data_IF_966288375313
#
_entry.id   IF_966288375313
#
_cell.length_a   1.000
_cell.length_b   1.000
_cell.length_c   1.000
_cell.angle_alpha   90.00
_cell.angle_beta   90.00
_cell.angle_gamma   90.00
#
_symmetry.space_group_name_H-M   'P 1'
#
loop_
_entity.id
_entity.type
_entity.pdbx_description
1 polymer ?
#
# COMPACT_ATOMS: atom_id res chain seq x y z
N UNK A 1 -25.18 -18.01 -14.76
CA UNK A 1 -23.58 -18.04 -15.04
C UNK A 1 -23.09 -19.61 -15.22
N UNK A 2 -22.25 -19.74 -16.12
CA UNK A 2 -21.22 -20.58 -17.02
C UNK A 2 -20.22 -21.07 -15.99
N UNK A 3 -20.35 -21.71 -14.42
CA UNK A 3 -19.22 -21.71 -13.81
C UNK A 3 -18.36 -23.13 -13.93
N UNK A 4 -18.20 -23.48 -15.36
CA UNK A 4 -17.38 -24.60 -15.01
C UNK A 4 -16.11 -24.49 -16.45
N UNK A 5 -15.30 -25.18 -16.93
CA UNK A 5 -14.41 -25.19 -17.70
C UNK A 5 -13.98 -26.51 -18.06
N UNK A 6 -13.93 -27.31 -19.28
CA UNK A 6 -13.29 -28.20 -19.49
C UNK A 6 -11.61 -28.00 -19.97
N UNK A 7 -10.93 -28.50 -19.43
CA UNK A 7 -9.44 -28.49 -19.44
C UNK A 7 -8.58 -30.34 -19.41
N UNK A 8 -8.64 -30.25 -20.47
CA UNK A 8 -7.76 -31.69 -21.33
C UNK A 8 -9.13 -32.90 -20.81
N UNK A 9 -9.08 -33.90 -20.33
CA UNK A 9 -10.36 -34.69 -19.99
C UNK A 9 -11.05 -34.56 -18.84
N UNK A 10 -11.01 -33.42 -18.20
CA UNK A 10 -11.32 -33.33 -16.73
C UNK A 10 -12.20 -32.12 -17.12
N UNK A 11 -13.30 -31.86 -16.16
CA UNK A 11 -14.24 -30.84 -16.07
C UNK A 11 -14.09 -30.25 -14.50
N UNK A 12 -13.72 -28.84 -14.25
CA UNK A 12 -13.61 -28.26 -13.41
C UNK A 12 -15.03 -27.53 -13.19
N UNK A 13 -15.71 -27.25 -11.99
CA UNK A 13 -17.41 -26.96 -11.38
C UNK A 13 -16.38 -26.19 -10.06
N UNK A 14 -16.91 -24.56 -10.40
CA UNK A 14 -17.19 -23.28 -9.68
C UNK A 14 -18.15 -23.30 -8.46
N UNK A 15 -18.55 -23.24 -7.41
CA UNK A 15 -19.60 -23.18 -7.07
C UNK A 15 -20.28 -21.52 -7.13
N UNK A 16 -19.70 -20.48 -7.33
CA UNK A 16 -20.01 -19.55 -6.80
C UNK A 16 -18.52 -18.47 -7.61
N UNK A 17 -18.93 -17.01 -8.13
CA UNK A 17 -17.84 -16.21 -8.22
C UNK A 17 -16.95 -15.72 -7.49
N UNK A 18 -16.75 -16.08 -5.97
CA UNK A 18 -15.95 -16.01 -4.89
C UNK A 18 -14.92 -17.17 -5.41
N UNK A 19 -15.52 -18.36 -5.55
CA UNK A 19 -14.70 -19.74 -5.93
C UNK A 19 -14.16 -19.54 -7.03
N UNK A 20 -14.36 -18.73 -8.13
CA UNK A 20 -13.89 -18.61 -9.07
C UNK A 20 -12.35 -17.85 -9.07
N UNK A 21 -12.94 -16.80 -8.32
CA UNK A 21 -11.50 -15.75 -7.41
C UNK A 21 -10.74 -16.09 -6.82
N UNK A 22 -10.52 -17.01 -5.86
CA UNK A 22 -10.48 -17.81 -4.94
C UNK A 22 -8.63 -18.91 -5.80
N UNK A 23 -10.26 -19.50 -6.15
CA UNK A 23 -9.12 -20.46 -7.73
C UNK A 23 -8.09 -19.91 -8.64
N UNK A 24 -8.68 -18.82 -9.15
CA UNK A 24 -8.21 -18.28 -10.07
C UNK A 24 -6.87 -17.53 -9.60
N UNK A 25 -6.75 -16.95 -8.30
CA UNK A 25 -4.81 -16.44 -7.52
C UNK A 25 -3.83 -16.92 -7.80
N UNK A 26 -3.02 -16.32 -7.61
CA UNK A 26 -1.55 -16.82 -7.68
C UNK A 26 -1.66 -17.93 -5.87
N UNK A 27 -1.01 -18.86 -6.34
CA UNK A 27 -0.57 -19.58 -5.11
C UNK A 27 0.24 -18.90 -3.82
N UNK A 28 -0.62 -18.21 -2.43
CA UNK A 28 0.44 -17.91 -1.92
C UNK A 28 -0.24 -18.77 -0.81
N UNK A 29 0.68 -18.81 0.41
CA UNK A 29 0.44 -19.94 1.95
C UNK A 29 -0.47 -19.19 2.40
N UNK A 30 -0.77 -18.21 2.73
CA UNK A 30 -2.49 -17.85 3.30
C UNK A 30 -4.03 -18.65 2.37
N UNK A 31 -3.71 -18.42 1.12
CA UNK A 31 -4.66 -18.93 0.71
C UNK A 31 -4.91 -20.52 0.84
N UNK A 32 -3.52 -20.95 0.56
CA UNK A 32 -3.63 -22.47 0.84
C UNK A 32 -3.83 -23.20 2.74
N UNK A 33 -3.54 -22.15 3.50
CA UNK A 33 -3.72 -22.51 5.18
C UNK A 33 -5.23 -22.16 4.88
N UNK A 34 -6.20 -21.42 4.77
CA UNK A 34 -7.11 -21.26 4.73
C UNK A 34 -8.22 -22.10 3.68
N UNK A 35 -7.42 -22.52 3.12
CA UNK A 35 -8.38 -24.12 2.25
C UNK A 35 -9.03 -23.52 0.95
N UNK A 36 -8.42 -22.51 0.03
CA UNK A 36 -9.35 -21.62 -0.40
C UNK A 36 -8.57 -22.07 -1.75
N UNK A 37 -7.19 -21.85 -1.88
CA UNK A 37 -6.43 -22.20 -3.05
C UNK A 37 -6.67 -23.23 -3.71
N UNK A 38 -6.46 -22.39 -5.17
CA UNK A 38 -6.64 -24.28 -6.30
C UNK A 38 -5.53 -25.12 -6.16
N UNK A 39 -6.16 -26.31 -5.84
CA UNK A 39 -5.57 -27.52 -5.37
C UNK A 39 -4.96 -28.33 -6.95
N UNK A 40 -4.49 -27.63 -7.65
CA UNK A 40 -3.76 -27.72 -8.94
C UNK A 40 -2.99 -26.65 -9.72
N UNK A 41 -2.17 -26.56 -10.47
CA UNK A 41 -1.88 -25.65 -11.33
C UNK A 41 -3.36 -25.76 -12.86
N UNK A 42 -3.61 -27.44 -12.69
CA UNK A 42 -4.92 -27.44 -13.66
C UNK A 42 -6.12 -26.55 -13.34
N UNK A 43 -6.59 -27.15 -12.06
CA UNK A 43 -7.22 -25.92 -11.44
C UNK A 43 -7.49 -24.77 -11.77
N UNK A 44 -6.32 -24.06 -11.33
CA UNK A 44 -5.83 -23.13 -11.07
C UNK A 44 -5.90 -22.10 -12.46
N UNK A 45 -5.69 -22.71 -13.83
CA UNK A 45 -5.38 -22.45 -14.98
C UNK A 45 -7.01 -22.02 -15.28
N UNK A 46 -8.24 -23.48 -15.09
CA UNK A 46 -9.29 -23.84 -15.18
C UNK A 46 -10.43 -22.61 -14.81
N UNK A 47 -10.24 -22.19 -13.66
CA UNK A 47 -10.60 -21.31 -12.76
C UNK A 47 -9.94 -19.61 -13.52
N UNK A 48 -8.87 -19.22 -14.16
CA UNK A 48 -8.34 -18.24 -14.70
C UNK A 48 -9.26 -18.22 -16.36
N UNK A 49 -9.83 -18.77 -16.80
CA UNK A 49 -10.53 -19.24 -18.07
C UNK A 49 -12.25 -19.31 -17.78
N UNK A 50 -12.76 -19.75 -16.57
CA UNK A 50 -13.93 -18.99 -16.02
C UNK A 50 -14.32 -17.57 -16.23
N UNK A 51 -12.91 -17.05 -14.86
CA UNK A 51 -13.05 -15.78 -15.06
C UNK A 51 -12.89 -14.93 -16.05
N UNK A 52 -12.30 -15.19 -17.10
CA UNK A 52 -11.84 -14.30 -18.39
C UNK A 52 -13.37 -14.10 -18.97
N UNK A 53 -14.19 -14.35 -18.53
CA UNK A 53 -15.45 -15.18 -19.82
C UNK A 53 -16.61 -14.62 -18.94
N UNK A 54 -15.87 -14.32 -17.58
CA UNK A 54 -17.56 -13.29 -16.65
C UNK A 54 -17.59 -12.41 -17.22
N UNK A 55 -18.40 -11.58 -17.35
CA UNK A 55 -18.79 -10.02 -17.69
C UNK A 55 -19.06 -9.85 -16.11
N UNK A 56 -18.59 -8.18 -16.35
CA UNK A 56 -18.36 -7.30 -15.32
C UNK A 56 -19.68 -7.25 -14.41
N UNK A 57 -20.81 -7.44 -14.89
CA UNK A 57 -22.03 -7.25 -14.12
C UNK A 57 -22.19 -8.20 -13.32
N UNK A 58 -21.72 -9.88 -13.91
CA UNK A 58 -22.53 -11.05 -13.18
C UNK A 58 -21.16 -10.82 -11.55
N UNK A 59 -19.58 -10.21 -11.57
CA UNK A 59 -19.16 -9.90 -10.61
C UNK A 59 -19.94 -9.06 -9.64
N UNK A 60 -20.49 -7.43 -10.40
CA UNK A 60 -21.28 -6.97 -9.62
C UNK A 60 -22.29 -7.84 -8.72
N UNK A 61 -23.15 -8.03 -9.08
CA UNK A 61 -24.18 -9.05 -8.32
C UNK A 61 -24.16 -10.06 -7.80
N UNK A 62 -22.91 -10.32 -7.63
CA UNK A 62 -22.81 -11.74 -6.65
C UNK A 62 -21.29 -10.89 -6.24
N UNK A 63 -22.01 -10.09 -4.83
CA UNK A 63 -20.31 -9.63 -3.96
C UNK A 63 -20.28 -10.67 -3.37
N UNK A 64 -18.49 -10.98 -3.19
CA UNK A 64 -18.11 -11.84 -2.25
C UNK A 64 -18.03 -12.32 -0.57
N UNK A 65 -18.61 -10.56 -0.49
CA UNK A 65 -19.22 -10.65 0.93
C UNK A 65 -20.60 -10.01 0.38
N UNK A 66 -21.47 -10.31 1.41
CA UNK A 66 -22.83 -9.25 1.62
C UNK A 66 -22.83 -7.46 1.83
N UNK A 67 -23.68 -6.97 1.53
CA UNK A 67 -23.75 -5.49 1.60
C UNK A 67 -23.89 -5.32 2.98
N UNK A 68 -23.83 -6.12 3.91
CA UNK A 68 -24.48 -5.82 5.41
C UNK A 68 -23.05 -5.81 5.79
N UNK A 69 -22.50 -5.83 5.00
CA UNK A 69 -20.40 -5.84 5.47
C UNK A 69 -20.17 -4.10 5.12
N UNK A 70 -19.70 -3.25 6.09
CA UNK A 70 -19.32 -2.14 5.77
C UNK A 70 -19.01 -1.97 4.79
N UNK A 71 -17.58 -2.43 4.70
CA UNK A 71 -16.58 -2.34 3.52
C UNK A 71 -17.54 -2.96 2.06
N UNK A 72 -17.91 -3.81 2.25
CA UNK A 72 -18.61 -3.76 0.76
C UNK A 72 -19.63 -2.81 0.77
N UNK A 73 -21.04 -2.37 1.58
CA UNK A 73 -21.09 -1.06 1.29
C UNK A 73 -20.74 -0.11 1.00
N UNK A 74 -19.53 0.40 1.44
CA UNK A 74 -18.34 1.63 0.99
C UNK A 74 -18.36 1.42 -0.98
N UNK A 75 -17.65 0.18 -0.40
CA UNK A 75 -17.10 0.34 -2.26
C UNK A 75 -17.88 -0.09 -3.39
N UNK A 76 -19.85 -0.38 -2.96
CA UNK A 76 -20.39 -0.19 -3.78
C UNK A 76 -20.79 1.12 -4.09
N UNK A 77 -21.09 1.90 -3.27
CA UNK A 77 -21.55 2.86 -2.88
C UNK A 77 -20.52 4.28 -3.34
N UNK A 78 -19.26 3.91 -4.10
CA UNK A 78 -18.10 4.80 -4.51
C UNK A 78 -18.17 4.59 -6.25
N UNK A 79 -19.05 3.44 -6.22
CA UNK A 79 -19.41 3.34 -7.75
C UNK A 79 -19.66 3.93 -9.02
N UNK A 80 -19.60 4.28 -9.94
CA UNK A 80 -19.86 5.88 -10.71
C UNK A 80 -21.14 4.97 -11.67
N UNK A 81 -21.87 4.97 -11.15
CA UNK A 81 -23.23 4.30 -12.18
C UNK A 81 -23.10 4.20 -13.43
N UNK A 82 -23.21 5.66 -14.24
CA UNK A 82 -23.17 6.35 -15.32
C UNK A 82 -21.87 5.46 -16.28
N UNK A 83 -20.14 5.27 -15.34
CA UNK A 83 -19.50 4.50 -16.25
C UNK A 83 -19.32 3.07 -15.91
N UNK A 84 -19.99 2.79 -14.58
CA UNK A 84 -20.43 1.49 -14.47
C UNK A 84 -21.12 0.45 -15.67
N UNK A 85 -22.14 1.29 -16.31
CA UNK A 85 -23.10 1.08 -17.48
C UNK A 85 -22.38 0.75 -18.77
N UNK A 86 -21.02 1.51 -19.04
CA UNK A 86 -20.72 1.30 -20.20
C UNK A 86 -19.75 0.17 -20.33
N UNK A 87 -19.49 -0.57 -18.75
CA UNK A 87 -18.59 -1.31 -18.89
C UNK A 87 -18.87 -2.90 -18.54
N UNK A 88 -20.31 -2.90 -17.56
CA UNK A 88 -21.34 -3.98 -16.89
C UNK A 88 -20.97 -4.91 -18.14
N UNK A 89 -21.27 -4.96 -19.22
CA UNK A 89 -21.25 -6.15 -20.18
C UNK A 89 -20.00 -6.70 -20.84
N UNK A 90 -18.59 -5.99 -20.83
CA UNK A 90 -17.64 -6.24 -20.78
C UNK A 90 -16.97 -7.78 -19.65
N UNK A 91 -16.74 -8.33 -20.44
CA UNK A 91 -15.65 -9.52 -19.72
C UNK A 91 -14.40 -9.04 -19.02
N UNK A 92 -13.83 -10.07 -18.16
CA UNK A 92 -12.52 -9.80 -17.34
C UNK A 92 -11.46 -9.57 -18.02
N UNK A 93 -11.45 -10.84 -19.02
CA UNK A 93 -10.92 -10.96 -20.35
C UNK A 93 -10.48 -9.30 -21.50
N UNK A 94 -11.61 -9.01 -21.47
CA UNK A 94 -11.90 -7.52 -22.44
C UNK A 94 -11.30 -6.61 -21.54
N UNK A 95 -11.40 -6.26 -20.48
CA UNK A 95 -11.32 -5.27 -19.25
C UNK A 95 -9.65 -5.50 -19.26
N UNK A 96 -8.96 -6.80 -19.03
CA UNK A 96 -7.62 -6.90 -19.27
C UNK A 96 -6.88 -6.60 -20.71
N UNK A 97 -7.40 -6.64 -21.82
CA UNK A 97 -7.08 -6.34 -23.12
C UNK A 97 -6.97 -4.80 -23.13
N UNK A 98 -8.19 -4.14 -22.77
CA UNK A 98 -8.39 -2.66 -22.53
C UNK A 98 -7.39 -1.90 -22.14
N UNK A 99 -6.78 -2.74 -20.47
CA UNK A 99 -5.86 -1.98 -19.67
C UNK A 99 -4.65 -2.13 -20.41
N UNK A 100 -4.52 -3.02 -20.88
CA UNK A 100 -2.66 -3.22 -21.45
C UNK A 100 -2.83 -2.56 -22.91
N UNK A 101 -3.86 -2.25 -23.28
CA UNK A 101 -3.84 -1.74 -24.92
C UNK A 101 -2.75 -0.33 -24.85
N UNK A 102 -1.89 -0.32 -25.70
CA UNK A 102 -1.40 0.92 -26.22
C UNK A 102 -2.00 2.12 -26.21
N UNK A 103 -2.93 2.07 -26.87
CA UNK A 103 -3.98 3.35 -26.82
C UNK A 103 -4.64 4.03 -25.34
N UNK A 104 -4.90 3.02 -24.56
CA UNK A 104 -5.18 3.00 -23.33
C UNK A 104 -4.48 3.84 -22.33
N UNK A 105 -5.17 5.40 -22.29
CA UNK A 105 -4.33 6.14 -21.15
C UNK A 105 -4.25 5.97 -19.73
N UNK A 106 -3.07 6.97 -19.09
CA UNK A 106 -3.13 6.62 -17.10
C UNK A 106 -4.80 7.62 -16.88
N UNK A 107 -5.37 8.58 -18.04
CA UNK A 107 -6.42 9.17 -17.83
C UNK A 107 -7.59 8.38 -18.31
N UNK A 108 -7.92 7.69 -19.46
CA UNK A 108 -8.81 6.40 -19.31
C UNK A 108 -8.86 5.92 -18.15
N UNK A 109 -7.93 4.86 -17.93
CA UNK A 109 -8.09 4.10 -16.06
C UNK A 109 -8.09 4.58 -15.45
N UNK A 110 -7.91 5.98 -15.21
CA UNK A 110 -8.14 6.66 -13.92
C UNK A 110 -10.09 6.90 -14.31
N UNK A 111 -10.44 6.86 -15.35
CA UNK A 111 -11.91 7.27 -15.35
C UNK A 111 -12.67 6.20 -14.96
N UNK A 112 -12.45 4.91 -15.78
CA UNK A 112 -12.81 3.40 -16.12
C UNK A 112 -12.71 2.96 -14.78
N UNK A 113 -12.07 3.49 -13.61
CA UNK A 113 -11.80 2.66 -12.61
C UNK A 113 -12.93 3.10 -11.50
N UNK A 114 -13.75 4.32 -11.82
CA UNK A 114 -15.05 4.76 -11.03
C UNK A 114 -15.71 3.96 -11.36
N UNK A 115 -16.01 2.85 -12.14
CA UNK A 115 -17.28 2.08 -12.66
C UNK A 115 -16.80 0.43 -12.39
N UNK A 116 -15.58 0.70 -11.92
CA UNK A 116 -15.48 -1.15 -11.07
C UNK A 116 -15.42 -1.05 -9.57
N UNK A 117 -16.15 -2.33 -9.24
CA UNK A 117 -15.90 -2.65 -7.88
C UNK A 117 -14.16 -3.29 -7.45
N UNK A 118 -13.63 -3.58 -6.11
CA UNK A 118 -12.48 -4.07 -6.04
C UNK A 118 -12.65 -5.55 -6.38
N UNK A 119 -13.38 -6.20 -6.71
CA UNK A 119 -13.51 -7.20 -7.08
C UNK A 119 -13.16 -7.72 -8.80
N UNK A 120 -13.78 -6.43 -9.18
CA UNK A 120 -13.52 -6.44 -10.67
C UNK A 120 -12.13 -6.27 -10.73
N UNK A 121 -11.34 -5.53 -9.97
CA UNK A 121 -10.11 -5.28 -10.18
C UNK A 121 -9.24 -6.41 -9.46
N UNK A 122 -9.85 -7.00 -8.47
CA UNK A 122 -8.76 -8.04 -8.56
C UNK A 122 -8.80 -9.02 -9.33
N UNK A 123 -9.95 -9.30 -10.14
CA UNK A 123 -10.47 -10.66 -11.28
C UNK A 123 -9.58 -10.38 -12.41
N UNK A 124 -9.45 -9.18 -12.58
CA UNK A 124 -8.45 -8.68 -14.09
C UNK A 124 -7.00 -8.74 -13.56
N UNK A 125 -6.60 -8.41 -12.17
CA UNK A 125 -5.10 -8.39 -11.93
C UNK A 125 -4.88 -10.16 -11.81
N UNK A 126 -5.73 -10.90 -11.60
CA UNK A 126 -5.67 -12.28 -11.50
C UNK A 126 -5.23 -13.09 -13.11
N UNK A 127 -5.50 -12.44 -14.06
CA UNK A 127 -5.63 -12.44 -15.41
C UNK A 127 -4.15 -12.03 -15.69
N UNK A 128 -3.59 -11.44 -15.28
CA UNK A 128 -1.96 -10.41 -15.55
C UNK A 128 -0.69 -11.53 -15.28
N UNK A 129 0.43 -11.43 -16.16
CA UNK A 129 1.38 -11.73 -15.75
C UNK A 129 2.47 -10.53 -15.04
N UNK A 130 3.42 -11.07 -14.46
CA UNK A 130 4.28 -9.94 -13.69
C UNK A 130 4.48 -8.61 -14.70
N UNK A 131 4.92 -8.99 -15.81
CA UNK A 131 5.24 -7.94 -16.61
C UNK A 131 4.09 -6.97 -17.41
N UNK A 132 2.74 -7.55 -17.20
CA UNK A 132 1.26 -6.96 -16.92
C UNK A 132 0.67 -5.94 -16.62
N UNK A 133 1.11 -6.19 -14.98
CA UNK A 133 0.59 -6.18 -13.63
C UNK A 133 2.16 -4.20 -13.72
N UNK A 134 3.33 -4.60 -14.36
CA UNK A 134 4.01 -3.61 -13.95
C UNK A 134 3.38 -2.81 -15.29
N UNK A 135 3.67 -2.66 -16.23
CA UNK A 135 3.28 -2.15 -17.49
C UNK A 135 1.74 -1.26 -17.42
N UNK A 136 1.17 -2.22 -16.97
CA UNK A 136 -0.49 -1.53 -16.59
C UNK A 136 -0.21 -0.03 -15.57
N UNK A 137 0.36 -0.64 -14.37
CA UNK A 137 1.18 0.10 -13.30
C UNK A 137 1.53 1.81 -13.90
N UNK A 138 2.94 1.43 -14.58
CA UNK A 138 3.44 2.60 -15.09
C UNK A 138 2.16 3.76 -15.78
N UNK A 139 1.66 3.55 -16.66
CA UNK A 139 0.48 4.24 -16.87
C UNK A 139 -0.77 4.91 -15.84
N UNK A 140 -0.51 4.74 -14.98
CA UNK A 140 -1.34 5.06 -13.72
C UNK A 140 -0.40 6.11 -12.79
N UNK A 141 -0.69 7.70 -12.63
CA UNK A 141 -0.28 8.30 -11.68
C UNK A 141 -1.49 9.37 -10.99
N UNK A 142 -1.08 8.88 -9.47
CA UNK A 142 -1.75 9.78 -8.51
C UNK A 142 -1.00 10.31 -8.00
N UNK A 143 -1.34 12.16 -7.82
CA UNK A 143 -0.85 12.61 -6.66
C UNK A 143 -1.47 13.13 -5.56
N UNK A 144 -0.84 13.26 -4.51
CA UNK A 144 -1.83 13.84 -3.33
C UNK A 144 -0.82 14.39 -2.71
N UNK A 145 -1.09 15.93 -1.58
CA UNK A 145 -0.77 16.46 -1.52
C UNK A 145 -1.06 17.00 0.25
N UNK A 146 -0.17 17.01 1.32
CA UNK A 146 -0.09 17.35 2.49
C UNK A 146 0.63 18.48 2.44
N UNK A 147 1.76 18.13 3.17
CA UNK A 147 2.86 19.58 3.46
C UNK A 147 3.92 19.42 1.75
N UNK A 148 4.10 17.94 1.62
CA UNK A 148 4.34 17.67 0.33
C UNK A 148 3.89 17.25 -0.86
N UNK A 149 4.21 16.88 -1.83
CA UNK A 149 3.09 16.39 -3.03
C UNK A 149 3.94 15.03 -3.20
N UNK A 150 3.34 13.70 -3.14
CA UNK A 150 3.92 12.61 -4.10
C UNK A 150 2.98 12.30 -5.13
N UNK A 151 3.71 11.46 -6.05
CA UNK A 151 3.63 11.10 -7.27
C UNK A 151 3.91 11.83 -8.45
N UNK A 152 4.51 12.83 -8.03
CA UNK A 152 4.71 13.89 -9.27
C UNK A 152 5.73 13.02 -10.30
N UNK A 153 5.84 12.80 -11.77
CA UNK A 153 6.66 12.59 -12.44
C UNK A 153 8.23 12.76 -12.27
N UNK A 154 8.36 11.31 -12.41
CA UNK A 154 10.53 11.46 -12.57
C UNK A 154 10.72 11.91 -10.60
N UNK A 155 9.67 11.65 -9.62
CA UNK A 155 10.29 11.86 -8.46
C UNK A 155 9.61 10.66 -7.88
N UNK A 156 10.72 9.81 -6.77
CA UNK A 156 10.26 8.70 -5.85
C UNK A 156 10.23 9.13 -4.67
N UNK A 157 9.73 9.34 -3.69
CA UNK A 157 9.41 9.43 -2.33
C UNK A 157 10.31 8.28 -1.82
N UNK A 158 10.79 8.39 -0.07
CA UNK A 158 10.93 7.85 1.27
C UNK A 158 10.37 7.74 2.29
N UNK A 159 9.43 6.83 3.23
CA UNK A 159 9.36 6.88 4.64
C UNK A 159 10.60 6.83 5.21
N UNK A 160 10.93 8.01 6.30
CA UNK A 160 12.17 7.63 6.82
C UNK A 160 11.40 6.69 8.22
N UNK A 161 11.77 5.89 9.06
CA UNK A 161 10.93 4.93 9.80
C UNK A 161 12.51 4.89 10.91
N UNK A 162 12.40 5.52 11.85
CA UNK A 162 13.81 5.86 12.73
C UNK A 162 13.06 5.01 14.43
N UNK A 163 12.50 3.55 14.09
CA UNK A 163 11.90 3.10 15.10
C UNK A 163 12.86 2.54 16.10
N UNK A 164 12.43 2.60 17.60
CA UNK A 164 13.34 2.60 18.51
C UNK A 164 12.68 1.49 19.54
N UNK A 165 13.35 0.65 20.15
CA UNK A 165 12.68 -0.36 20.75
C UNK A 165 12.17 -0.05 21.99
N UNK A 166 12.85 1.35 22.67
CA UNK A 166 12.02 1.68 24.03
C UNK A 166 11.99 3.18 23.64
N UNK A 167 11.37 3.29 22.40
CA UNK A 167 10.68 4.66 21.66
C UNK A 167 12.06 6.24 22.56
N UNK A 168 13.24 5.78 22.76
CA UNK A 168 14.33 6.66 23.08
C UNK A 168 14.45 7.96 22.32
N UNK A 169 14.19 9.29 22.69
CA UNK A 169 13.97 10.12 21.93
C UNK A 169 15.27 10.51 21.18
N UNK A 170 16.58 10.29 21.89
CA UNK A 170 17.93 10.71 21.00
C UNK A 170 18.52 9.61 20.16
N UNK A 171 17.86 8.10 20.29
CA UNK A 171 18.21 7.41 19.71
C UNK A 171 17.19 7.85 18.08
N UNK A 172 15.79 7.86 18.55
CA UNK A 172 15.43 8.12 17.24
C UNK A 172 15.81 9.25 16.45
N UNK A 173 15.80 10.43 16.85
CA UNK A 173 16.59 11.65 16.42
C UNK A 173 17.67 11.18 15.84
N UNK A 174 18.68 10.51 16.26
CA UNK A 174 20.00 10.13 15.43
C UNK A 174 19.51 9.14 13.82
N UNK A 175 18.78 8.44 14.04
CA UNK A 175 17.95 7.57 13.04
C UNK A 175 17.69 8.53 12.16
N UNK A 176 16.56 9.23 12.34
CA UNK A 176 15.99 10.16 11.38
C UNK A 176 17.13 11.24 10.74
N UNK A 177 18.03 11.40 11.74
CA UNK A 177 19.27 12.56 10.90
C UNK A 177 20.15 11.38 9.70
N UNK A 178 20.45 10.28 10.36
CA UNK A 178 20.56 9.36 9.29
C UNK A 178 19.96 9.11 7.81
N UNK A 179 18.48 9.35 8.25
CA UNK A 179 17.65 9.21 7.05
C UNK A 179 17.63 10.08 6.10
N UNK A 180 17.52 11.21 7.05
CA UNK A 180 17.51 12.75 5.59
C UNK A 180 19.30 12.67 5.27
N UNK A 181 20.16 12.27 5.78
CA UNK A 181 21.81 12.35 5.37
C UNK A 181 21.69 11.41 3.53
N UNK A 182 20.97 10.69 4.13
CA UNK A 182 20.85 9.92 2.54
C UNK A 182 19.65 10.49 1.37
N UNK A 183 18.67 11.28 1.93
CA UNK A 183 18.19 11.73 1.27
C UNK A 183 16.21 10.74 1.46
N UNK A 184 16.27 10.21 2.29
CA UNK A 184 14.90 9.65 2.54
C UNK A 184 14.63 10.44 4.10
N UNK A 185 12.76 10.59 3.82
CA UNK A 185 12.28 11.79 4.70
C UNK A 185 11.20 12.46 3.97
N UNK A 186 11.11 12.59 2.50
CA UNK A 186 10.38 13.21 1.99
C UNK A 186 8.85 12.95 1.81
N UNK A 187 8.49 11.72 1.88
CA UNK A 187 7.38 11.40 1.99
C UNK A 187 6.80 11.30 3.59
N UNK A 188 7.56 11.52 4.75
CA UNK A 188 7.09 11.30 5.73
C UNK A 188 8.57 10.94 7.03
N UNK A 189 8.29 11.43 7.96
CA UNK A 189 8.89 11.28 9.10
C UNK A 189 7.94 10.30 10.15
N UNK A 190 7.93 8.88 10.00
CA UNK A 190 6.96 8.12 10.61
C UNK A 190 7.35 6.83 11.52
N UNK A 191 7.16 7.47 12.92
CA UNK A 191 7.50 6.61 13.74
C UNK A 191 6.58 5.19 13.96
N UNK A 192 6.94 4.08 14.10
CA UNK A 192 5.93 3.50 15.03
C UNK A 192 6.45 3.19 16.54
N UNK A 193 5.62 3.49 17.46
CA UNK A 193 5.99 3.81 18.80
C UNK A 193 5.91 2.00 19.02
N UNK A 194 6.73 1.92 20.58
CA UNK A 194 6.34 0.82 21.60
C UNK A 194 5.73 1.16 22.27
N UNK A 195 5.48 2.26 22.84
CA UNK A 195 4.62 2.98 23.62
C UNK A 195 3.10 3.34 23.33
N UNK A 196 1.78 2.81 23.07
CA UNK A 196 1.41 3.42 22.60
C UNK A 196 0.47 4.36 23.26
N UNK A 197 0.55 4.74 24.72
CA UNK A 197 0.21 5.65 25.64
C UNK A 197 -0.18 7.24 25.13
N UNK A 198 -1.53 8.28 24.81
CA UNK A 198 -1.33 9.28 24.48
C UNK A 198 -0.23 10.23 25.05
N UNK A 199 0.18 9.97 25.93
CA UNK A 199 1.41 11.13 26.64
C UNK A 199 2.76 10.56 25.66
N UNK A 200 3.00 9.28 25.23
CA UNK A 200 4.30 8.85 24.51
C UNK A 200 3.62 9.12 22.79
N UNK A 201 3.33 9.39 22.32
CA UNK A 201 2.58 9.33 21.21
C UNK A 201 2.98 11.11 21.21
N UNK A 202 2.32 11.75 22.01
CA UNK A 202 2.40 13.42 22.41
C UNK A 202 4.04 13.51 22.21
N UNK A 203 4.58 13.32 23.06
CA UNK A 203 5.80 13.11 22.91
C UNK A 203 6.46 13.15 21.69
N UNK A 204 6.53 11.93 21.29
CA UNK A 204 6.91 11.56 19.58
C UNK A 204 6.74 12.62 18.79
N UNK A 205 5.66 13.10 18.69
CA UNK A 205 4.99 13.91 17.72
C UNK A 205 5.38 15.40 17.75
N UNK A 206 5.45 16.11 19.39
CA UNK A 206 6.21 17.44 19.35
C UNK A 206 7.87 17.51 18.98
N UNK A 207 8.60 16.02 19.19
CA UNK A 207 9.90 16.02 19.04
C UNK A 207 10.21 16.14 17.70
N UNK A 208 9.47 15.06 17.02
CA UNK A 208 9.61 15.37 15.17
C UNK A 208 9.03 16.87 14.91
N UNK A 209 7.99 16.93 15.78
CA UNK A 209 7.66 18.50 14.79
C UNK A 209 8.72 19.27 15.33
N UNK A 210 9.55 19.70 16.04
CA UNK A 210 10.30 20.72 16.71
C UNK A 210 11.11 20.36 16.00
N UNK A 211 11.75 19.08 15.92
CA UNK A 211 12.91 18.89 14.84
C UNK A 211 13.02 19.27 13.17
N UNK A 212 11.78 18.83 12.83
CA UNK A 212 11.11 19.21 11.06
C UNK A 212 11.35 20.81 11.41
N UNK A 213 10.89 21.81 12.41
CA UNK A 213 11.02 22.85 12.15
C UNK A 213 12.01 23.64 12.43
N UNK A 214 12.86 23.19 13.19
CA UNK A 214 14.80 23.45 13.54
C UNK A 214 15.07 23.66 12.46
N UNK A 215 14.87 22.53 11.35
CA UNK A 215 15.74 22.77 10.19
C UNK A 215 15.10 23.04 9.19
N UNK A 216 13.93 23.81 9.04
CA UNK A 216 12.96 23.98 8.09
C UNK A 216 12.89 22.66 7.18
N UNK A 217 12.53 21.53 7.15
CA UNK A 217 12.49 20.50 6.34
C UNK A 217 11.35 19.99 5.84
N UNK A 218 11.13 20.23 4.39
CA UNK A 218 9.78 19.87 3.81
C UNK A 218 9.42 18.75 3.97
N UNK A 219 8.66 18.32 4.92
CA UNK A 219 8.16 16.84 5.22
C UNK A 219 7.19 17.01 6.08
N UNK A 220 6.41 16.14 6.16
CA UNK A 220 5.47 16.01 7.34
C UNK A 220 6.02 14.80 7.98
N UNK A 221 5.30 14.52 10.02
CA UNK A 221 5.43 13.72 10.85
C UNK A 221 4.17 12.85 10.97
N UNK A 222 4.67 11.96 11.54
CA UNK A 222 3.31 10.72 11.93
C UNK A 222 4.10 10.02 12.86
N UNK A 223 3.08 9.69 14.04
CA UNK A 223 3.44 8.52 15.11
C UNK A 223 1.85 7.75 14.49
N UNK A 224 2.41 6.30 14.37
CA UNK A 224 1.70 5.06 13.77
C UNK A 224 1.19 4.70 14.96
N UNK A 225 0.17 4.99 15.80
CA UNK A 225 -0.56 4.43 16.84
C UNK A 225 -2.03 4.54 16.47
N UNK A 226 -2.27 3.77 17.43
CA UNK A 226 -4.09 3.13 16.90
C UNK A 226 -4.85 4.81 17.21
N UNK A 227 -5.86 5.15 15.87
CA UNK A 227 -6.03 5.92 15.37
C UNK A 227 -7.48 7.12 16.83
N UNK A 228 -7.56 6.31 17.31
CA UNK A 228 -8.18 6.77 18.75
C UNK A 228 -7.42 7.58 19.44
N UNK A 229 -5.72 7.16 20.03
CA UNK A 229 -4.54 7.36 20.72
C UNK A 229 -4.01 8.93 19.49
N UNK A 230 -3.89 8.96 18.63
CA UNK A 230 -3.40 9.89 17.81
C UNK A 230 -4.44 11.24 17.91
N UNK A 231 -6.25 10.86 17.75
CA UNK A 231 -7.09 11.69 18.26
C UNK A 231 -6.87 12.23 19.47
N UNK A 232 -6.37 11.66 20.78
CA UNK A 232 -6.59 12.16 21.99
C UNK A 232 -5.42 12.85 22.30
N UNK A 233 -4.63 12.29 21.57
CA UNK A 233 -2.88 13.55 21.20
C UNK A 233 -3.10 15.28 20.55
N UNK A 234 -4.37 14.65 19.26
CA UNK A 234 -4.49 16.16 18.69
C UNK A 234 -5.09 16.92 19.92
N UNK A 235 -6.44 15.76 20.57
CA UNK A 235 -7.00 16.98 21.05
C UNK A 235 -6.08 18.06 22.92
N UNK A 236 -4.61 16.85 23.02
CA UNK A 236 -3.78 18.03 24.04
C UNK A 236 -3.33 18.58 23.11
N UNK A 237 -3.19 18.84 21.78
CA UNK A 237 -2.61 19.71 21.23
C UNK A 237 -1.24 19.32 20.61
N UNK A 238 -1.28 17.94 20.37
CA UNK A 238 0.06 17.52 19.81
C UNK A 238 -0.03 17.89 18.15
N UNK A 239 1.23 17.93 17.87
CA UNK A 239 1.05 18.76 16.23
C UNK A 239 1.22 17.43 15.85
N UNK A 240 0.19 17.12 14.43
CA UNK A 240 0.09 15.84 13.69
C UNK A 240 -0.05 16.51 12.57
N UNK A 241 0.69 15.54 11.69
CA UNK A 241 0.17 16.09 10.39
C UNK A 241 -0.12 15.25 9.25
N UNK A 242 0.51 13.55 9.82
CA UNK A 242 -0.32 13.19 8.88
C UNK A 242 -0.77 11.95 10.59
N UNK A 243 -2.19 11.47 9.82
CA UNK A 243 -2.77 10.21 10.75
C UNK A 243 -2.78 9.35 10.31
N UNK A 244 -2.26 8.17 10.97
CA UNK A 244 -1.97 6.61 10.42
C UNK A 244 -3.48 5.84 11.17
N UNK A 245 -3.73 4.64 9.97
CA UNK A 245 -4.60 3.41 10.79
C UNK A 245 -4.46 2.42 9.58
N UNK A 246 -4.10 1.15 9.80
CA UNK A 246 -4.13 0.07 9.78
C UNK A 246 -5.40 -0.21 9.08
N UNK A 247 -5.68 -0.93 7.64
CA UNK A 247 -6.89 -0.95 7.01
C UNK A 247 -7.14 -2.77 6.43
N UNK A 248 -8.35 -2.84 6.63
CA UNK A 248 -8.35 -4.63 6.06
C UNK A 248 -9.89 -4.59 5.22
N UNK A 249 -9.67 -5.58 4.65
CA UNK A 249 -10.91 -5.59 3.15
C UNK A 249 -12.38 -6.58 3.84
N UNK A 250 -12.37 -6.01 5.23
CA UNK A 250 -13.32 -6.81 5.60
C UNK A 250 -14.03 -6.18 6.78
N UNK A 251 -14.96 -6.02 7.63
CA UNK A 251 -15.67 -5.04 8.40
C UNK A 251 -14.94 -6.35 9.57
N UNK A 252 -15.32 -7.22 9.75
CA UNK A 252 -14.39 -8.27 10.94
C UNK A 252 -13.25 -7.96 11.32
N UNK A 253 -12.88 -8.01 10.12
CA UNK A 253 -10.60 -7.38 10.04
C UNK A 253 -10.92 -6.54 11.08
N UNK A 254 -11.85 -4.93 10.38
CA UNK A 254 -11.62 -3.82 10.84
C UNK A 254 -12.19 -3.42 12.49
N UNK A 255 -13.18 -4.33 12.63
CA UNK A 255 -13.65 -4.38 13.96
C UNK A 255 -12.78 -4.94 14.88
N UNK A 256 -12.03 -5.73 14.74
CA UNK A 256 -10.47 -6.67 15.46
C UNK A 256 -9.45 -5.56 15.41
N UNK A 257 -9.16 -4.68 14.48
CA UNK A 257 -8.42 -3.63 14.72
C UNK A 257 -9.05 -2.53 15.52
N UNK A 258 -10.20 -2.63 15.50
CA UNK A 258 -11.02 -1.62 16.17
C UNK A 258 -11.17 -0.08 15.64
N UNK A 259 -11.07 -0.48 14.17
CA UNK A 259 -11.95 0.87 13.38
C UNK A 259 -13.36 0.51 12.60
N UNK A 260 -13.57 1.40 12.73
CA UNK A 260 -15.06 1.86 11.41
C UNK A 260 -15.02 2.79 10.49
N UNK A 261 -15.86 3.07 9.50
CA UNK A 261 -15.79 4.43 8.72
C UNK A 261 -16.35 5.68 9.89
N UNK A 262 -17.31 5.26 10.73
CA UNK A 262 -17.31 6.34 11.60
C UNK A 262 -16.74 6.97 12.21
N UNK A 263 -15.69 6.50 12.87
CA UNK A 263 -14.23 6.42 13.72
C UNK A 263 -13.69 7.13 12.40
N UNK A 264 -12.86 6.63 11.36
CA UNK A 264 -12.54 7.19 10.23
C UNK A 264 -12.90 8.60 9.70
N UNK A 265 -14.11 8.75 9.78
CA UNK A 265 -15.09 10.17 9.21
C UNK A 265 -14.33 11.22 10.85
N UNK A 266 -14.48 10.72 12.03
CA UNK A 266 -14.32 11.65 12.68
C UNK A 266 -12.78 11.91 12.90
N UNK A 267 -11.69 11.20 12.49
CA UNK A 267 -10.40 11.44 12.47
C UNK A 267 -9.98 12.25 11.31
N UNK A 268 -10.91 12.11 10.03
CA UNK A 268 -10.80 12.93 8.92
C UNK A 268 -10.90 14.84 9.34
N UNK A 269 -12.14 14.40 10.01
CA UNK A 269 -12.46 15.78 10.57
C UNK A 269 -11.62 16.87 11.32
N UNK A 270 -11.08 15.94 12.29
CA UNK A 270 -10.41 16.90 13.45
C UNK A 270 -8.83 16.84 12.60
N UNK A 271 -8.43 16.14 11.93
CA UNK A 271 -6.95 16.91 10.42
C UNK A 271 -7.50 18.02 10.28
N UNK A 272 -8.39 17.65 9.60
CA UNK A 272 -8.93 19.11 8.96
C UNK A 272 -9.10 20.18 9.41
N UNK A 273 -9.40 20.10 10.82
CA UNK A 273 -9.70 21.54 11.69
C UNK A 273 -8.28 21.79 12.53
N UNK A 274 -7.57 20.81 13.15
CA UNK A 274 -6.85 20.85 14.00
C UNK A 274 -5.05 20.25 13.60
N UNK A 275 -5.30 19.76 12.06
CA UNK A 275 -4.08 19.24 12.10
C UNK A 275 -2.95 19.96 11.23
N UNK A 276 -1.36 19.71 11.65
CA UNK A 276 -0.91 20.53 11.02
C UNK A 276 -0.14 20.67 10.00
N UNK A 277 -0.98 20.37 9.05
CA UNK A 277 -0.64 20.01 7.36
C UNK A 277 -1.50 21.07 6.91
N UNK A 278 -0.96 21.36 5.33
CA UNK A 278 -1.94 21.86 4.99
C UNK A 278 -3.14 21.34 3.93
N UNK A 279 -2.33 20.11 3.92
CA UNK A 279 -3.48 18.99 3.09
C UNK A 279 -4.29 19.09 1.67
N UNK A 280 -4.81 18.39 1.33
CA UNK A 280 -5.83 18.23 1.40
C UNK A 280 -6.26 16.54 1.85
N UNK A 281 -4.89 15.83 1.65
CA UNK A 281 -4.72 14.89 2.13
C UNK A 281 -3.97 14.44 3.29
N UNK A 282 -4.67 13.56 4.14
CA UNK A 282 -4.46 13.78 5.93
C UNK A 282 -4.13 12.38 6.25
N UNK A 283 -4.52 11.20 5.56
CA UNK A 283 -4.45 9.93 5.91
C UNK A 283 -2.83 9.34 5.44
N UNK A 284 -2.39 8.42 6.56
CA UNK A 284 -1.71 7.60 5.98
C UNK A 284 -2.19 6.24 6.37
N UNK A 285 -2.76 4.89 5.36
CA UNK A 285 -2.94 3.94 5.33
C UNK A 285 -1.99 2.71 5.61
N UNK A 286 -1.81 2.06 6.00
CA UNK A 286 -1.21 0.28 5.82
C UNK A 286 -2.17 -0.45 5.73
N UNK A 287 -2.00 -1.57 5.03
CA UNK A 287 -2.23 -2.38 4.70
C UNK A 287 -1.51 -3.85 3.76
N UNK A 288 -1.87 -4.78 3.66
CA UNK A 288 -0.91 -5.86 3.30
C UNK A 288 -2.07 -7.12 3.26
N UNK A 289 -1.62 -8.19 2.20
CA UNK A 289 -2.05 -9.02 1.92
C UNK A 289 -1.93 -10.33 2.83
N UNK A 290 -2.98 -11.37 3.47
CA UNK A 290 -2.93 -12.05 4.91
C UNK A 290 -3.43 -11.13 6.20
N UNK A 291 -3.57 -10.15 6.43
CA UNK A 291 -3.93 -9.63 7.67
C UNK A 291 -5.60 -10.58 8.00
N UNK A 292 -6.34 -10.34 6.97
CA UNK A 292 -7.50 -11.38 7.22
C UNK A 292 -7.30 -12.50 7.81
N UNK A 293 -6.49 -13.41 6.92
CA UNK A 293 -6.27 -14.79 7.65
C UNK A 293 -5.87 -15.12 8.29
N UNK A 294 -5.03 -14.35 8.95
CA UNK A 294 -4.53 -14.09 10.54
C UNK A 294 -5.37 -13.97 11.23
N UNK A 295 -6.60 -12.79 11.14
CA UNK A 295 -7.56 -12.82 11.98
C UNK A 295 -8.70 -13.63 12.21
N UNK A 296 -8.62 -14.49 11.23
CA UNK A 296 -10.21 -15.31 11.08
C UNK A 296 -10.80 -14.82 10.42
N UNK A 297 -10.48 -13.57 9.93
CA UNK A 297 -11.60 -12.28 9.41
C UNK A 297 -11.35 -12.31 7.63
N UNK A 298 -11.48 -13.67 6.85
CA UNK A 298 -10.92 -13.54 5.44
C UNK A 298 -12.24 -13.69 4.92
N UNK A 299 -13.34 -14.38 5.49
CA UNK A 299 -14.69 -14.66 4.81
C UNK A 299 -14.98 -15.53 3.97
N UNK A 300 -14.16 -16.65 3.78
CA UNK A 300 -13.61 -17.49 2.68
C UNK A 300 -13.08 -16.93 1.02
N UNK A 301 -13.04 -15.59 1.28
CA UNK A 301 -12.40 -14.95 0.00
C UNK A 301 -10.68 -14.56 0.24
N UNK A 302 -10.19 -14.78 -0.87
CA UNK A 302 -8.64 -15.03 -1.16
C UNK A 302 -8.22 -13.58 -0.96
N UNK A 303 -6.94 -14.03 -0.45
CA UNK A 303 -5.91 -12.71 0.18
C UNK A 303 -6.09 -11.31 -0.90
N UNK A 304 -5.54 -11.43 -2.11
CA UNK A 304 -5.63 -10.63 -3.43
C UNK A 304 -6.96 -9.83 -3.44
N UNK A 305 -7.83 -10.77 -3.67
CA UNK A 305 -9.47 -9.91 -3.27
C UNK A 305 -9.99 -9.20 -1.88
N UNK A 306 -9.05 -9.95 -1.06
CA UNK A 306 -9.57 -9.24 0.40
C UNK A 306 -8.67 -7.81 -0.07
N UNK A 307 -7.04 -7.90 -0.41
CA UNK A 307 -6.17 -6.20 -0.38
C UNK A 307 -6.77 -5.70 -1.36
N UNK A 308 -7.49 -5.64 -2.64
CA UNK A 308 -8.28 -4.94 -3.39
C UNK A 308 -9.36 -4.54 -2.83
N UNK A 309 -9.85 -5.16 -1.68
CA UNK A 309 -11.44 -4.67 -1.07
C UNK A 309 -10.59 -3.43 0.20
N UNK A 310 -10.04 -3.91 0.70
CA UNK A 310 -9.02 -2.80 1.12
C UNK A 310 -9.01 -1.34 0.61
N UNK A 311 -8.30 -1.27 -0.65
CA UNK A 311 -8.03 -0.35 -1.11
C UNK A 311 -9.21 0.15 -1.83
N UNK A 312 -10.52 -0.13 -1.96
CA UNK A 312 -11.78 0.17 -2.27
C UNK A 312 -12.51 0.63 -0.93
N UNK A 313 -11.85 0.64 0.20
CA UNK A 313 -12.26 1.14 0.83
C UNK A 313 -11.55 2.28 1.98
N UNK A 314 -10.18 2.39 1.46
CA UNK A 314 -9.31 3.27 1.84
C UNK A 314 -9.17 4.32 1.42
N UNK A 315 -9.46 4.48 -0.46
CA UNK A 315 -10.22 5.60 -1.50
C UNK A 315 -11.36 6.23 -1.11
N UNK A 316 -12.54 6.08 0.01
CA UNK A 316 -12.99 6.60 0.36
C UNK A 316 -12.68 8.21 1.23
N UNK A 317 -11.49 8.18 1.73
CA UNK A 317 -10.87 9.25 2.58
C UNK A 317 -9.82 9.58 1.86
N UNK A 318 -9.88 9.44 0.29
CA UNK A 318 -8.53 10.36 -0.56
C UNK A 318 -7.11 10.53 0.09
N UNK A 319 -6.52 9.42 0.96
CA UNK A 319 -5.21 9.66 1.72
C UNK A 319 -3.86 10.07 0.92
N UNK A 320 -3.34 10.37 1.88
CA UNK A 320 -2.01 11.14 1.53
C UNK A 320 -1.08 9.75 0.86
N UNK A 321 -1.16 9.02 1.45
CA UNK A 321 -0.09 7.58 2.00
C UNK A 321 -1.27 6.42 1.78
N UNK A 322 -0.79 5.18 0.75
CA UNK A 322 -1.14 3.82 1.36
C UNK A 322 -0.76 3.27 0.70
N UNK A 323 0.30 2.56 1.98
CA UNK A 323 1.13 1.85 1.97
C UNK A 323 0.52 0.12 2.07
N UNK A 324 1.63 -0.87 0.87
CA UNK A 324 1.76 -1.94 1.11
C UNK A 324 2.35 -2.42 1.84
N UNK A 325 1.83 -3.45 3.05
CA UNK A 325 3.38 -4.17 3.93
C UNK A 325 3.42 -5.49 3.37
N UNK A 326 3.99 -6.15 2.72
CA UNK A 326 4.02 -7.68 2.34
C UNK A 326 4.95 -8.34 3.36
N UNK A 327 4.84 -9.83 3.16
CA UNK A 327 5.72 -10.49 4.53
C UNK A 327 5.86 -10.00 5.64
N UNK A 328 4.85 -8.91 6.37
CA UNK A 328 4.96 -8.72 7.59
C UNK A 328 4.45 -9.65 8.55
N UNK A 329 3.50 -10.22 8.18
CA UNK A 329 2.53 -11.49 9.43
C UNK A 329 3.38 -12.34 9.05
N UNK A 330 4.46 -13.00 8.02
CA UNK A 330 5.00 -13.63 8.43
C UNK A 330 5.08 -14.71 7.18
N UNK A 331 5.19 -16.48 7.15
CA UNK A 331 5.70 -17.48 6.34
C UNK A 331 4.08 -18.17 5.96
N UNK A 332 3.54 -18.04 7.21
CA UNK A 332 1.86 -18.30 7.50
C UNK A 332 1.11 -17.62 6.14
N UNK A 333 1.23 -16.55 5.42
CA UNK A 333 0.90 -15.61 4.73
C UNK A 333 1.39 -15.96 3.05
N UNK A 334 2.85 -15.40 3.84
CA UNK A 334 3.67 -15.47 2.46
C UNK A 334 4.88 -16.35 2.63
N UNK A 335 5.29 -17.17 1.92
CA UNK A 335 6.08 -18.35 2.68
C UNK A 335 7.64 -18.02 1.89
N UNK A 336 7.81 -17.44 0.95
CA UNK A 336 9.16 -16.93 0.18
C UNK A 336 9.19 -15.77 -1.04
N UNK A 337 9.99 -15.44 -1.68
CA UNK A 337 10.59 -14.31 -2.21
C UNK A 337 9.61 -14.10 -3.50
N UNK A 338 9.24 -15.47 -3.67
CA UNK A 338 8.28 -15.53 -5.27
C UNK A 338 6.85 -15.03 -5.16
N UNK A 339 6.29 -15.37 -3.23
CA UNK A 339 4.84 -14.88 -3.22
C UNK A 339 5.08 -13.57 -2.70
N UNK A 340 6.00 -13.37 -2.07
CA UNK A 340 6.07 -11.61 -2.06
C UNK A 340 6.22 -10.71 -3.04
N UNK A 341 7.16 -10.81 -4.07
CA UNK A 341 7.28 -10.55 -4.95
C UNK A 341 5.67 -11.07 -6.48
N UNK A 342 5.07 -11.19 -6.03
CA UNK A 342 4.24 -11.60 -6.86
C UNK A 342 2.91 -10.73 -6.29
N UNK A 343 2.83 -10.63 -4.53
CA UNK A 343 1.91 -9.65 -3.77
C UNK A 343 2.13 -8.44 -4.48
N UNK A 344 3.47 -7.79 -4.27
CA UNK A 344 3.71 -6.35 -4.39
C UNK A 344 3.25 -5.92 -5.29
N UNK A 345 3.76 -6.83 -5.93
CA UNK A 345 3.00 -6.41 -8.09
C UNK A 345 1.96 -6.26 -8.28
N UNK A 346 0.71 -6.89 -7.37
CA UNK A 346 -0.61 -7.44 -7.57
C UNK A 346 -1.20 -5.66 -6.86
N UNK A 347 -0.89 -5.85 -5.46
CA UNK A 347 -1.10 -4.41 -4.81
C UNK A 347 -1.13 -3.18 -5.22
N UNK A 348 0.48 -2.89 -5.73
CA UNK A 348 0.98 -1.93 -6.33
C UNK A 348 -0.04 -1.71 -7.89
N UNK A 349 -0.41 -2.61 -8.63
CA UNK A 349 -1.00 -2.57 -9.39
C UNK A 349 -3.07 -1.89 -9.10
N UNK A 350 -3.03 -3.10 -8.14
CA UNK A 350 -4.68 -2.85 -7.89
C UNK A 350 -5.37 -1.77 -7.14
N UNK A 351 -3.67 -1.33 -5.87
CA UNK A 351 -4.74 -0.09 -5.35
C UNK A 351 -3.58 1.68 -6.54
N UNK A 352 -3.30 1.80 -7.34
CA UNK A 352 -3.23 2.40 -8.27
C UNK A 352 -4.52 2.37 -9.19
N UNK A 353 -4.75 1.44 -9.84
CA UNK A 353 -6.31 1.72 -10.50
C UNK A 353 -7.64 1.58 -9.11
N UNK A 354 -7.51 1.72 -7.98
CA UNK A 354 -8.10 2.37 -6.95
C UNK A 354 -7.81 3.98 -6.91
N UNK A 355 -6.54 4.48 -7.52
CA UNK A 355 -7.05 5.49 -7.90
C UNK A 355 -5.83 6.39 -6.53
N UNK A 356 -5.11 5.24 -5.77
CA UNK A 356 -4.56 5.50 -4.46
C UNK A 356 -2.86 6.02 -4.51
N UNK A 357 -2.08 6.75 -4.04
CA UNK A 357 -0.58 7.23 -4.59
C UNK A 357 -0.37 5.70 -2.99
N UNK A 358 0.51 4.84 -4.19
CA UNK A 358 0.77 3.47 -3.66
C UNK A 358 2.64 3.67 -3.07
N UNK A 359 2.41 3.42 -2.34
CA UNK A 359 3.86 2.92 -1.39
C UNK A 359 3.87 1.18 -1.25
N UNK A 360 5.63 0.72 -1.46
CA UNK A 360 5.64 -0.34 -1.30
C UNK A 360 6.70 -0.36 -0.50
N UNK A 361 6.05 -1.52 0.62
CA UNK A 361 7.51 -2.42 1.84
C UNK A 361 7.93 -3.49 1.40
N UNK A 362 8.20 -3.87 0.94
CA UNK A 362 8.53 -5.33 0.34
C UNK A 362 9.87 -6.21 1.17
N UNK A 363 9.27 -6.57 2.01
CA UNK A 363 9.54 -7.10 3.50
C UNK A 363 9.06 -8.39 4.04
N UNK A 364 10.32 -8.91 4.27
CA UNK A 364 9.91 -10.33 4.59
C UNK A 364 10.85 -10.32 6.36
N UNK A 365 10.55 -11.54 7.29
CA UNK A 365 10.32 -11.98 8.07
C UNK A 365 11.90 -13.11 7.92
N UNK A 366 12.86 -13.32 9.23
CA UNK A 366 13.24 -14.27 8.89
C UNK A 366 12.75 -15.79 8.96
N UNK A 367 11.90 -15.61 9.52
CA UNK A 367 11.31 -17.33 9.29
C UNK A 367 10.95 -17.72 7.35
N UNK A 368 10.62 -16.50 6.77
CA UNK A 368 10.28 -16.92 5.69
C UNK A 368 11.44 -17.14 4.63
N UNK A 369 11.58 -18.17 3.65
CA UNK A 369 11.98 -18.51 2.64
C UNK A 369 12.59 -17.59 1.44
N UNK A 370 13.24 -16.03 2.05
CA UNK A 370 13.29 -14.71 1.01
C UNK A 370 14.37 -14.27 1.69
N UNK A 371 15.06 -13.06 1.10
CA UNK A 371 15.93 -12.65 1.35
C UNK A 371 16.11 -11.49 0.71
N UNK A 372 17.17 -10.30 1.06
CA UNK A 372 17.58 -9.29 0.69
C UNK A 372 17.16 -9.12 -0.89
N UNK A 373 18.18 -10.39 -1.68
CA UNK A 373 17.92 -10.16 -3.12
C UNK A 373 16.57 -9.90 -3.59
N UNK A 374 15.42 -10.88 -3.02
CA UNK A 374 14.20 -10.96 -3.32
C UNK A 374 13.99 -9.64 -2.78
N UNK A 375 13.49 -9.16 -1.86
CA UNK A 375 13.51 -7.56 -1.54
C UNK A 375 13.70 -6.61 -2.47
N UNK A 376 15.19 -6.91 -2.64
CA UNK A 376 15.75 -5.88 -4.22
C UNK A 376 15.10 -6.03 -5.71
N UNK A 377 14.59 -6.81 -5.37
CA UNK A 377 13.97 -7.21 -6.50
C UNK A 377 12.38 -7.04 -6.41
N UNK A 378 11.99 -6.68 -5.46
CA UNK A 378 10.58 -6.56 -5.48
C UNK A 378 10.33 -5.14 -5.47
N UNK A 379 11.41 -4.81 -5.23
CA UNK A 379 11.74 -2.93 -5.16
C UNK A 379 11.81 -2.48 -6.04
N UNK A 380 12.93 -2.99 -7.18
CA UNK A 380 13.30 -2.76 -8.36
C UNK A 380 11.91 -2.84 -9.32
N UNK A 381 11.47 -3.93 -9.23
CA UNK A 381 10.20 -3.89 -10.43
C UNK A 381 8.81 -3.26 -9.82
N UNK A 382 8.74 -2.61 -8.67
CA UNK A 382 7.46 -2.09 -7.94
C UNK A 382 8.28 -0.71 -8.28
N UNK A 383 8.88 -0.25 -8.28
CA UNK A 383 9.43 0.65 -8.78
C UNK A 383 9.35 1.33 -10.01
N UNK A 384 9.51 0.39 -10.98
CA UNK A 384 9.44 0.25 -12.47
C UNK A 384 7.70 0.80 -12.88
N UNK A 385 7.07 0.02 -12.11
CA UNK A 385 5.45 -0.17 -11.89
C UNK A 385 5.14 1.64 -11.52
N UNK A 386 6.29 2.14 -11.05
CA UNK A 386 5.85 3.49 -10.49
C UNK A 386 5.09 3.79 -9.38
N UNK A 387 5.72 2.97 -8.53
CA UNK A 387 5.41 2.93 -6.92
C UNK A 387 5.85 4.67 -6.54
N UNK A 388 4.88 5.73 -5.74
CA UNK A 388 5.28 6.42 -5.38
C UNK A 388 6.19 7.10 -3.81
N UNK A 389 6.88 5.77 -3.34
CA UNK A 389 7.21 5.90 -2.29
C UNK A 389 7.42 4.70 -1.80
N UNK A 390 8.54 4.44 -1.05
CA UNK A 390 9.22 3.19 -0.07
C UNK A 390 9.53 3.54 1.12
N UNK A 391 9.61 2.68 1.94
CA UNK A 391 10.05 2.63 3.46
C UNK A 391 11.34 3.12 3.24
N UNK A 392 11.90 3.22 4.35
CA UNK A 392 13.65 3.46 4.89
C UNK A 392 13.90 3.11 6.05
N UNK A 393 14.83 1.87 6.35
CA UNK A 393 14.89 2.23 8.08
C UNK A 393 16.59 2.00 7.87
N UNK A 394 16.95 1.80 9.63
CA UNK A 394 18.40 1.65 9.28
C UNK A 394 18.71 0.54 9.25
N UNK A 395 20.26 0.01 8.51
CA UNK A 395 20.55 -1.10 8.09
C UNK A 395 19.72 -2.00 7.28
N UNK A 396 18.41 -1.88 6.94
CA UNK A 396 17.54 -3.04 6.35
C UNK A 396 16.81 -3.21 7.36
N UNK A 397 17.12 -3.19 8.61
CA UNK A 397 16.68 -3.83 9.70
C UNK A 397 15.68 -3.31 10.82
N UNK A 398 14.50 -3.47 10.66
CA UNK A 398 13.48 -3.07 11.52
C UNK A 398 13.56 -3.55 12.93
N UNK A 399 14.29 -3.19 13.74
CA UNK A 399 15.00 -3.81 15.60
C UNK A 399 13.81 -3.66 16.40
N UNK A 400 12.75 -3.19 16.04
CA UNK A 400 11.28 -3.26 17.13
C UNK A 400 10.51 -3.78 16.22
N UNK A 401 10.03 -3.60 15.41
CA UNK A 401 8.99 -4.70 14.45
C UNK A 401 10.11 -6.27 14.34
N UNK A 402 11.12 -6.07 14.09
CA UNK A 402 11.49 -7.76 13.91
C UNK A 402 11.37 -8.41 12.28
N UNK A 403 11.27 -7.02 11.46
CA UNK A 403 11.61 -7.59 10.04
C UNK A 403 12.49 -6.94 9.37
N UNK A 404 12.61 -7.14 7.86
CA UNK A 404 13.70 -6.25 7.08
C UNK A 404 12.91 -5.94 5.78
N UNK A 405 13.48 -4.66 5.83
CA UNK A 405 13.29 -3.70 4.72
C UNK A 405 13.99 -3.22 3.86
N UNK A 406 13.66 -2.13 3.27
CA UNK A 406 14.76 -1.49 1.85
C UNK A 406 15.29 -0.29 3.34
N UNK A 407 16.52 -0.30 2.93
CA UNK A 407 17.59 0.68 3.95
C UNK A 407 17.78 1.63 3.06
N UNK A 408 18.48 2.87 4.00
CA UNK A 408 18.15 4.15 2.91
C UNK A 408 19.12 4.26 2.35
N UNK A 409 20.20 3.09 2.07
CA UNK A 409 21.07 3.10 0.83
C UNK A 409 20.44 2.48 -0.28
N UNK A 410 19.67 2.04 -0.31
CA UNK A 410 18.67 1.07 -1.38
C UNK A 410 17.52 1.91 -1.73
N UNK A 411 17.34 2.82 -0.79
CA UNK A 411 16.17 4.39 -1.34
C UNK A 411 17.28 5.30 -2.42
N UNK A 412 18.35 5.50 -1.89
CA UNK A 412 19.19 6.23 -2.78
C UNK A 412 19.48 5.56 -3.30
N UNK A 413 19.91 4.44 -4.24
CA UNK A 413 20.25 3.25 -5.36
C UNK A 413 19.28 3.49 -5.84
N UNK A 414 17.99 3.23 -5.75
CA UNK A 414 16.69 3.04 -6.31
C UNK A 414 16.55 4.25 -7.57
N UNK A 415 16.55 5.69 -6.59
CA UNK A 415 16.72 6.34 -6.92
C UNK A 415 17.72 7.19 -8.41
N UNK A 416 18.62 6.65 -8.07
CA UNK A 416 20.24 6.51 -8.76
C UNK A 416 19.74 6.19 -9.94
N UNK A 417 19.77 4.59 -9.70
CA UNK A 417 19.59 3.31 -10.38
C UNK A 417 18.07 3.86 -11.94
N UNK A 418 16.99 4.55 -11.26
CA UNK A 418 16.07 4.61 -12.02
C UNK A 418 16.04 5.96 -13.06
N UNK A 419 16.88 7.11 -12.26
CA UNK A 419 16.93 8.11 -12.79
C UNK A 419 15.70 8.95 -12.11
N UNK A 420 15.42 8.95 -10.76
CA UNK A 420 14.57 9.41 -10.19
C UNK A 420 15.50 10.59 -9.13
N UNK A 421 14.61 11.68 -8.68
CA UNK A 421 14.59 12.40 -7.82
C UNK A 421 13.91 11.99 -6.79
N UNK A 422 14.50 13.00 -5.52
CA UNK A 422 13.44 13.15 -4.20
C UNK A 422 12.25 14.34 -4.52
N UNK A 423 11.30 14.49 -3.77
CA UNK A 423 10.24 15.49 -4.18
C UNK A 423 10.88 16.71 -4.04
N UNK A 424 10.24 17.83 -4.69
CA UNK A 424 10.64 19.29 -5.47
C UNK A 424 11.28 19.68 -4.47
N UNK A 425 10.53 20.04 -3.71
CA UNK A 425 10.72 20.59 -1.96
C UNK A 425 12.02 20.52 -1.27
N UNK A 426 11.70 18.76 -0.79
CA UNK A 426 13.17 18.50 -0.20
C UNK A 426 14.31 18.23 -1.13
N UNK A 427 13.87 17.92 -2.57
CA UNK A 427 15.46 18.31 -2.92
C UNK A 427 16.16 19.84 -2.95
N UNK A 428 15.21 20.40 -3.48
CA UNK A 428 16.33 21.69 -2.73
C UNK A 428 16.12 22.12 -1.14
N UNK A 429 15.77 21.55 -0.56
CA UNK A 429 16.56 21.46 1.19
C UNK A 429 17.85 20.60 1.25
N UNK A 430 17.70 19.30 0.58
CA UNK A 430 18.99 18.54 0.31
C UNK A 430 20.02 19.06 -0.40
N UNK A 431 19.99 20.13 -1.09
CA UNK A 431 20.43 21.08 -2.09
C UNK A 431 21.52 21.86 -1.11
N UNK A 432 20.36 23.11 -0.41
CA UNK A 432 20.49 23.74 0.51
C UNK A 432 21.62 23.33 2.10
N UNK A 433 21.47 21.83 2.08
CA UNK A 433 21.76 21.48 3.08
C UNK A 433 23.69 20.63 3.08
N UNK A 434 23.78 21.12 1.43
CA UNK A 434 24.86 20.27 1.10
C UNK A 434 25.27 18.53 0.63
N UNK A 435 23.76 18.48 1.29
CA UNK A 435 23.37 16.51 1.65
C UNK A 435 23.30 15.78 -0.09
N UNK A 436 23.13 16.85 -0.93
CA UNK A 436 22.65 16.32 -2.60
C UNK A 436 23.30 18.04 -3.30
N UNK A 437 23.55 17.45 -4.47
CA UNK A 437 23.81 17.81 -5.92
C UNK A 437 23.47 17.49 -6.96
N UNK A 438 23.04 18.23 -7.60
CA UNK A 438 22.44 17.79 -8.81
C UNK A 438 21.87 16.61 -9.70
N UNK A 439 20.93 16.29 -7.96
CA UNK A 439 20.17 14.72 -8.23
C UNK A 439 21.10 13.36 -7.27
N UNK A 440 22.37 13.69 -7.04
CA UNK A 440 23.60 12.83 -6.43
C UNK A 440 23.78 13.03 -5.26
N UNK A 441 23.79 12.14 -4.14
CA UNK A 441 24.14 12.44 -2.93
C UNK A 441 25.41 12.82 -2.87
N UNK A 442 26.05 13.15 -2.13
CA UNK A 442 27.39 14.04 -1.88
C UNK A 442 28.12 13.02 -0.65
N UNK A 443 29.34 13.89 -0.81
CA UNK A 443 30.34 13.14 0.59
C UNK A 443 29.71 13.38 2.00
N UNK A 444 28.43 14.30 2.39
CA UNK A 444 27.85 13.47 3.18
C UNK A 444 26.83 13.30 3.68
N UNK A 445 26.70 12.03 2.81
CA UNK A 445 25.48 10.92 3.16
C UNK A 445 26.53 10.32 4.03
N UNK A 446 25.68 9.89 5.32
CA UNK A 446 25.40 8.93 6.32
C UNK A 446 26.24 10.35 7.41
N UNK A 447 26.40 11.22 7.00
CA UNK A 447 26.90 12.02 7.91
C UNK A 447 26.34 13.21 8.77
N UNK A 448 25.88 12.79 9.90
CA UNK A 448 25.02 13.05 11.01
C UNK A 448 25.67 14.87 11.36
N UNK A 449 26.78 15.19 11.18
CA UNK A 449 27.38 16.41 11.99
C UNK A 449 26.81 17.64 10.87
N UNK A 450 25.94 17.30 9.76
CA UNK A 450 25.31 18.10 9.07
C UNK A 450 23.95 18.77 9.80
N UNK A 451 23.86 18.29 11.23
CA UNK A 451 22.67 18.67 11.54
C UNK A 451 23.42 19.38 12.96
N UNK A 452 24.37 19.95 13.20
CA UNK A 452 24.89 19.94 14.72
C UNK A 452 24.84 21.58 14.64
#
# INVERSE_FOLDING_TARGET
VKLNCKLKNEIYHFKDVREVLAKASEEKSGDVMAGISASSSLERMAAKFVLSELQLKEIYNNPVIPETDEVTAVIYNNVSQPIYMEVAGWTVGELREYILSHSTTGTDLKRISRGLTSEMISGVAKLMSSIDLVLASQKMRHEAHCTTTIGEPGRLAFRCQPNHPVDNPAGILSSIKEGLSYGAGDAVIGINPNNESVDSVAELLHMSHDFIRKWDIPTQNCVLAHITVQMNALKKGAPIALMFQSLAGTQIANDDFGVNKDLLNEGYEMMNTSGTSAGPNFFYFETGQGSEVSLDGHAGVDMQTLEARTYGYARNWKPFMVNNVSGFIGPETLFDGRQMIRADLEDLFMGKLHNLPMGIAPTYTNHMSADQNDQEIAGMLTALGGANFYMGVPGGDDVMLNYQDTSYHDDASLREMLGLRPLAEFERWLEKMGIMCEGRLTEHAGDLSVFD
#
